data_IF_927008987813
#
_entry.id   IF_927008987813
#
_cell.length_a   1.000
_cell.length_b   1.000
_cell.length_c   1.000
_cell.angle_alpha   90.00
_cell.angle_beta   90.00
_cell.angle_gamma   90.00
#
_symmetry.space_group_name_H-M   'P 1'
#
loop_
_entity.id
_entity.type
_entity.pdbx_description
1 polymer ?
#
# COMPACT_ATOMS: atom_id res chain seq x y z
N UNK A 1 90.94 3.62 11.39
CA UNK A 1 89.84 4.05 11.83
C UNK A 1 88.69 4.51 10.53
N UNK A 2 88.23 3.24 10.09
CA UNK A 2 87.24 3.64 8.48
C UNK A 2 85.98 2.27 7.67
N UNK A 3 86.10 1.65 9.51
CA UNK A 3 84.30 0.76 9.57
C UNK A 3 83.77 1.10 10.01
N UNK A 4 82.73 2.42 10.51
CA UNK A 4 81.85 2.94 10.82
C UNK A 4 80.57 3.59 10.60
N UNK A 5 81.22 3.96 9.36
CA UNK A 5 80.31 5.18 8.66
C UNK A 5 79.25 4.55 7.70
N UNK A 6 79.70 3.09 6.90
CA UNK A 6 78.73 2.55 5.78
C UNK A 6 77.44 1.83 6.69
N UNK A 7 77.16 1.18 7.71
CA UNK A 7 76.11 0.30 8.45
C UNK A 7 75.32 1.74 9.04
N UNK A 8 75.35 2.96 9.13
CA UNK A 8 74.54 3.76 9.40
C UNK A 8 73.44 4.42 8.13
N UNK A 9 74.46 4.51 6.75
CA UNK A 9 73.91 4.87 5.50
C UNK A 9 72.93 3.96 4.99
N UNK A 10 73.33 2.85 5.32
CA UNK A 10 71.96 1.54 4.97
C UNK A 10 71.18 1.47 5.36
N UNK A 11 71.67 1.56 7.16
CA UNK A 11 70.41 1.31 8.04
C UNK A 11 69.43 2.83 7.38
N UNK A 12 69.49 3.82 7.97
CA UNK A 12 68.27 5.39 7.25
C UNK A 12 67.91 5.24 5.91
N UNK A 13 68.85 4.61 4.92
CA UNK A 13 67.78 4.38 3.48
C UNK A 13 66.81 3.41 3.49
N UNK A 14 66.77 2.19 4.22
CA UNK A 14 66.15 1.26 4.34
C UNK A 14 64.78 1.25 4.80
N UNK A 15 64.88 2.17 5.83
CA UNK A 15 63.90 2.82 6.94
C UNK A 15 62.87 3.86 5.64
N UNK A 16 63.61 4.94 5.00
CA UNK A 16 62.80 6.14 4.51
C UNK A 16 62.31 5.38 3.04
N UNK A 17 63.15 4.12 2.55
CA UNK A 17 62.22 3.84 1.61
C UNK A 17 61.04 2.41 1.96
N UNK A 18 60.84 1.81 3.16
CA UNK A 18 59.85 1.49 3.54
C UNK A 18 58.72 2.19 3.99
N UNK A 19 58.91 3.32 4.61
CA UNK A 19 58.15 4.34 5.03
C UNK A 19 57.05 4.94 3.68
N UNK A 20 58.40 5.23 2.64
CA UNK A 20 57.90 5.70 1.17
C UNK A 20 56.82 4.40 0.63
N UNK A 21 56.98 3.53 0.71
CA UNK A 21 56.13 1.99 0.41
C UNK A 21 55.50 1.70 1.24
N UNK A 22 54.99 2.18 2.56
CA UNK A 22 54.13 1.87 3.19
C UNK A 22 53.01 3.28 3.04
N UNK A 23 53.37 4.37 2.94
CA UNK A 23 52.57 5.44 2.42
C UNK A 23 51.99 5.66 1.35
N UNK A 24 52.59 5.05 0.31
CA UNK A 24 52.07 4.78 -1.06
C UNK A 24 50.81 3.63 -0.83
N UNK A 25 51.25 2.83 -0.49
CA UNK A 25 50.15 1.41 0.00
C UNK A 25 48.97 1.94 0.59
N UNK A 26 49.00 2.67 1.74
CA UNK A 26 48.07 3.33 2.08
C UNK A 26 47.66 4.57 1.37
N UNK A 27 48.12 5.19 0.79
CA UNK A 27 47.79 5.93 -0.22
C UNK A 27 46.27 5.37 -1.62
N UNK A 28 46.99 3.92 -2.01
CA UNK A 28 46.50 3.40 -2.84
C UNK A 28 45.45 2.37 -2.27
N UNK A 29 45.43 1.80 -1.38
CA UNK A 29 44.37 1.40 -0.45
C UNK A 29 42.80 2.97 -0.10
N UNK A 30 43.67 3.46 0.15
CA UNK A 30 42.73 4.80 0.37
C UNK A 30 42.09 5.15 -0.84
N UNK A 31 42.59 5.43 -1.96
CA UNK A 31 42.05 5.81 -3.46
C UNK A 31 41.31 4.36 -3.83
N UNK A 32 41.64 3.28 -3.88
CA UNK A 32 40.60 1.75 -3.70
C UNK A 32 38.96 1.94 -2.98
N UNK A 33 39.41 2.50 -2.02
CA UNK A 33 38.08 2.44 -1.12
C UNK A 33 36.91 3.95 -1.30
N UNK A 34 38.03 5.14 -1.61
CA UNK A 34 37.39 6.27 -2.41
C UNK A 34 36.84 5.44 -3.67
N UNK A 35 37.35 5.15 -4.65
CA UNK A 35 36.41 4.50 -5.98
C UNK A 35 35.60 3.40 -5.82
N UNK A 36 35.45 2.88 -4.68
CA UNK A 36 34.46 1.92 -4.53
C UNK A 36 33.13 2.48 -4.27
N UNK A 37 33.28 3.40 -2.89
CA UNK A 37 32.18 4.01 -2.31
C UNK A 37 31.98 5.00 -3.40
N UNK A 38 32.43 5.36 -4.73
CA UNK A 38 31.91 6.42 -5.54
C UNK A 38 31.14 5.47 -6.29
N UNK A 39 31.58 4.08 -6.90
CA UNK A 39 30.98 3.43 -7.32
C UNK A 39 29.48 2.87 -6.83
N UNK A 40 29.80 2.81 -5.80
CA UNK A 40 28.50 2.31 -4.77
C UNK A 40 27.04 3.24 -5.02
N UNK A 41 27.99 4.38 -4.15
CA UNK A 41 27.29 5.50 -4.55
C UNK A 41 26.34 5.96 -5.90
N UNK A 42 27.57 5.59 -6.85
CA UNK A 42 26.20 5.77 -8.36
C UNK A 42 25.17 4.55 -8.28
N UNK A 43 25.65 3.42 -7.95
CA UNK A 43 24.99 2.33 -8.14
C UNK A 43 23.50 2.46 -7.63
N UNK A 44 23.80 2.99 -6.70
CA UNK A 44 22.49 3.46 -5.38
C UNK A 44 21.69 4.44 -6.13
N UNK A 45 22.25 5.85 -6.55
CA UNK A 45 21.57 7.01 -7.57
C UNK A 45 20.81 6.32 -8.56
N UNK A 46 21.43 5.63 -9.60
CA UNK A 46 20.55 4.55 -10.52
C UNK A 46 19.33 3.92 -10.23
N UNK A 47 19.72 3.31 -9.08
CA UNK A 47 18.43 2.86 -8.82
C UNK A 47 17.32 2.82 -8.24
N UNK A 48 17.99 4.22 -6.97
CA UNK A 48 16.70 5.13 -6.39
C UNK A 48 15.76 6.14 -7.51
N UNK A 49 16.66 6.65 -8.65
CA UNK A 49 16.45 7.18 -9.91
C UNK A 49 15.05 6.09 -10.35
N UNK A 50 15.21 4.76 -10.67
CA UNK A 50 15.03 3.69 -11.38
C UNK A 50 13.38 3.37 -10.14
N UNK A 51 13.71 3.76 -8.78
CA UNK A 51 12.12 3.93 -8.19
C UNK A 51 11.46 4.63 -8.52
N UNK A 52 12.42 6.04 -8.52
CA UNK A 52 11.08 7.34 -8.75
C UNK A 52 10.77 7.21 -10.04
N UNK A 53 11.52 6.79 -11.06
CA UNK A 53 10.83 6.84 -12.67
C UNK A 53 9.51 6.11 -12.24
N UNK A 54 9.40 4.58 -11.85
CA UNK A 54 8.53 3.59 -11.93
C UNK A 54 7.27 4.23 -10.62
N UNK A 55 7.57 4.78 -9.64
CA UNK A 55 6.67 5.31 -8.54
C UNK A 55 5.38 7.08 -9.87
N UNK A 56 6.68 7.18 -9.96
CA UNK A 56 6.00 8.81 -11.37
C UNK A 56 5.12 8.30 -12.19
N UNK A 57 5.44 6.60 -12.88
CA UNK A 57 4.91 6.20 -13.53
C UNK A 57 3.48 5.88 -13.04
N UNK A 58 3.40 5.02 -11.98
CA UNK A 58 2.35 4.53 -11.41
C UNK A 58 1.65 5.95 -11.17
N UNK A 59 1.88 6.86 -10.14
CA UNK A 59 0.99 8.12 -9.79
C UNK A 59 -0.18 8.48 -11.14
N UNK A 60 0.55 8.31 -12.53
CA UNK A 60 0.05 8.63 -13.56
C UNK A 60 -1.53 7.70 -13.43
N UNK A 61 -1.45 7.13 -13.22
CA UNK A 61 -2.54 5.50 -13.19
C UNK A 61 -3.30 5.94 -12.20
N UNK A 62 -3.34 6.70 -10.89
CA UNK A 62 -4.39 6.40 -9.72
C UNK A 62 -5.11 7.83 -10.41
N UNK A 63 -6.26 7.38 -9.73
CA UNK A 63 -7.38 8.14 -9.48
C UNK A 63 -8.30 8.69 -8.56
N UNK A 64 -9.31 9.29 -8.21
CA UNK A 64 -9.73 10.01 -6.93
C UNK A 64 -11.35 8.34 -7.04
N UNK A 65 -10.96 7.50 -6.22
CA UNK A 65 -11.96 6.58 -6.18
C UNK A 65 -13.32 7.06 -5.37
N UNK A 66 -14.66 6.90 -6.15
CA UNK A 66 -16.09 7.04 -5.32
C UNK A 66 -16.25 5.76 -5.72
N UNK A 67 -17.26 5.04 -4.61
CA UNK A 67 -18.33 3.67 -4.49
C UNK A 67 -19.45 4.74 -4.42
N UNK A 68 -20.54 3.99 -4.92
CA UNK A 68 -22.04 4.28 -3.88
C UNK A 68 -22.95 2.83 -4.47
N UNK A 69 -22.94 2.60 -3.32
CA UNK A 69 -23.68 1.06 -2.64
C UNK A 69 -25.36 1.94 -2.46
N UNK A 70 -26.12 1.17 -3.68
CA UNK A 70 -27.25 1.38 -3.16
C UNK A 70 -28.02 0.08 -3.02
N UNK A 71 -28.75 0.02 -1.76
CA UNK A 71 -30.02 -1.22 -1.60
C UNK A 71 -30.77 -0.44 -1.88
N UNK A 72 -32.23 -1.80 -2.28
CA UNK A 72 -33.30 -1.87 -2.21
C UNK A 72 -34.41 -2.97 -2.23
N UNK A 73 -35.07 -2.97 -1.92
CA UNK A 73 -36.22 -3.64 -0.92
C UNK A 73 -36.21 -4.05 0.22
N UNK A 74 -36.17 -5.50 0.81
CA UNK A 74 -36.13 -5.76 2.41
C UNK A 74 -34.50 -5.99 2.95
N UNK A 75 -33.86 -4.97 2.22
CA UNK A 75 -32.42 -5.02 2.61
C UNK A 75 -32.15 -5.21 4.36
N UNK A 76 -33.26 -4.28 5.01
CA UNK A 76 -32.88 -4.33 6.43
C UNK A 76 -33.04 -5.89 7.11
N UNK A 77 -33.62 -6.92 6.42
CA UNK A 77 -34.02 -8.06 6.63
C UNK A 77 -33.11 -8.97 6.64
N UNK A 78 -31.86 -8.06 6.30
CA UNK A 78 -30.14 -9.18 5.80
C UNK A 78 -29.18 -8.19 6.76
N UNK A 79 -28.52 -9.37 7.27
CA UNK A 79 -27.33 -8.85 7.93
C UNK A 79 -25.86 -8.91 7.11
N UNK A 80 -25.58 -7.64 6.37
CA UNK A 80 -24.18 -7.10 5.84
C UNK A 80 -23.48 -6.71 6.30
N UNK A 81 -22.04 -7.38 6.06
CA UNK A 81 -20.59 -6.82 6.22
C UNK A 81 -19.80 -6.19 5.40
N UNK A 82 -18.98 -5.17 5.21
CA UNK A 82 -18.73 -4.89 4.35
C UNK A 82 -16.99 -5.04 4.65
N UNK A 83 -16.07 -5.15 3.88
CA UNK A 83 -14.73 -4.90 3.71
C UNK A 83 -14.40 -4.11 2.20
N UNK A 84 -13.40 -3.79 2.66
CA UNK A 84 -13.06 -2.40 1.78
C UNK A 84 -11.60 -2.29 1.78
N UNK A 85 -10.75 -2.65 0.43
CA UNK A 85 -9.29 -2.95 0.56
C UNK A 85 -8.86 -1.44 -0.45
N UNK A 86 -8.01 -0.57 -0.26
CA UNK A 86 -7.49 0.14 -1.11
C UNK A 86 -6.05 0.34 -1.23
N UNK A 87 -5.75 0.29 -2.54
CA UNK A 87 -4.30 0.23 -2.50
C UNK A 87 -3.77 1.74 -3.25
N UNK A 88 -2.82 2.39 -3.00
CA UNK A 88 -2.10 3.30 -3.57
C UNK A 88 -0.37 3.71 -3.67
N UNK A 89 -0.31 4.34 -4.86
CA UNK A 89 1.48 4.48 -4.47
C UNK A 89 2.01 5.55 -3.36
N UNK A 90 3.07 4.89 -2.78
CA UNK A 90 3.51 5.09 -1.21
C UNK A 90 4.08 6.38 -1.30
N UNK A 91 3.26 7.47 -1.50
CA UNK A 91 3.73 9.11 -1.06
C UNK A 91 4.76 9.46 0.47
N UNK A 92 4.51 8.17 1.36
CA UNK A 92 4.74 8.57 2.63
C UNK A 92 3.47 9.30 3.51
N UNK A 93 2.86 9.49 2.98
CA UNK A 93 1.40 10.03 3.82
C UNK A 93 0.32 9.20 4.02
N UNK A 94 0.51 8.89 5.71
CA UNK A 94 -0.25 7.73 6.03
C UNK A 94 -1.33 8.06 6.99
N UNK A 95 -2.09 9.33 6.29
CA UNK A 95 -3.31 9.73 6.59
C UNK A 95 -4.36 8.78 6.17
N UNK A 96 -5.39 8.67 7.09
CA UNK A 96 -6.91 7.78 6.93
C UNK A 96 -7.14 8.47 5.25
N UNK A 97 -7.38 7.35 4.44
CA UNK A 97 -7.93 8.08 3.33
C UNK A 97 -9.46 8.09 2.58
N UNK A 98 -10.03 7.22 3.52
CA UNK A 98 -11.54 7.63 3.47
C UNK A 98 -12.12 8.29 4.83
N UNK A 99 -12.69 9.16 4.56
CA UNK A 99 -13.71 9.72 5.96
C UNK A 99 -14.82 9.10 6.39
N UNK A 100 -14.73 9.04 8.13
CA UNK A 100 -15.82 8.13 8.71
C UNK A 100 -17.34 9.40 8.15
N UNK A 101 -17.18 10.08 7.62
CA UNK A 101 -18.40 11.15 8.17
C UNK A 101 -19.30 10.35 6.87
N UNK A 102 -19.60 9.83 5.75
CA UNK A 102 -19.84 9.50 5.07
C UNK A 102 -20.12 8.01 5.04
N UNK A 103 -19.76 6.95 6.15
CA UNK A 103 -19.76 5.56 6.00
C UNK A 103 -19.83 5.32 7.26
N UNK A 104 -20.28 4.21 7.36
CA UNK A 104 -20.38 3.32 9.04
C UNK A 104 -19.04 2.65 9.24
N UNK A 105 -17.73 2.89 8.22
CA UNK A 105 -16.96 2.09 8.56
C UNK A 105 -15.73 2.47 9.79
N UNK A 106 -14.98 1.64 9.84
CA UNK A 106 -13.61 1.71 10.50
C UNK A 106 -11.89 1.49 9.59
N UNK A 107 -11.50 1.68 9.96
CA UNK A 107 -10.13 1.10 9.89
C UNK A 107 -9.76 0.38 10.52
N UNK A 108 -9.25 -0.92 9.56
CA UNK A 108 -8.52 -1.98 9.91
C UNK A 108 -7.32 -1.59 10.81
N UNK A 109 -7.14 -1.95 12.25
CA UNK A 109 -6.18 -1.59 12.87
C UNK A 109 -5.21 -3.17 12.99
N UNK A 110 -3.66 -2.63 13.74
CA UNK A 110 -2.63 -3.88 14.10
C UNK A 110 -3.09 -3.98 15.47
N UNK A 111 -3.27 -4.71 16.07
CA UNK A 111 -3.43 -4.89 17.88
C UNK A 111 -1.74 -3.94 17.95
N UNK A 112 -0.54 -3.89 17.40
CA UNK A 112 0.33 -3.64 18.22
C UNK A 112 1.18 -1.79 17.71
N UNK A 113 0.16 -1.58 17.03
CA UNK A 113 0.82 -0.24 16.84
C UNK A 113 -0.82 1.38 16.13
N UNK A 114 -0.10 2.07 15.94
CA UNK A 114 -0.21 3.09 15.50
C UNK A 114 -0.24 3.06 14.12
N UNK A 115 0.03 2.58 13.14
CA UNK A 115 -0.29 2.66 11.69
C UNK A 115 -0.88 1.44 11.17
N UNK A 116 -2.12 2.09 10.66
CA UNK A 116 -3.38 1.15 10.18
C UNK A 116 -2.74 0.94 8.45
N UNK A 117 -1.46 0.96 7.50
CA UNK A 117 -1.16 1.11 6.49
C UNK A 117 -0.36 -0.32 6.38
N UNK A 118 -0.38 -0.88 5.80
CA UNK A 118 -0.19 -2.34 5.07
C UNK A 118 0.66 -2.60 3.70
N UNK A 119 1.48 -3.40 3.73
CA UNK A 119 1.75 -3.22 2.22
C UNK A 119 0.77 -3.50 1.27
N UNK A 120 1.46 -4.17 -0.19
CA UNK A 120 0.35 -4.58 -0.89
C UNK A 120 -0.23 -5.76 -1.09
N UNK A 121 0.42 -6.88 -0.20
CA UNK A 121 -0.33 -7.98 -0.06
C UNK A 121 -1.23 -7.92 1.40
N UNK A 122 -1.40 -6.79 2.47
CA UNK A 122 -1.75 -6.89 3.63
C UNK A 122 -0.91 -7.45 4.41
N UNK A 123 0.20 -7.10 4.43
CA UNK A 123 1.15 -7.59 5.53
C UNK A 123 1.18 -6.08 6.64
N UNK A 124 1.53 -6.49 7.52
CA UNK A 124 2.02 -5.35 7.93
C UNK A 124 3.90 -5.23 8.63
N UNK A 125 4.57 -6.81 7.98
CA UNK A 125 5.88 -6.88 7.75
C UNK A 125 6.62 -6.37 7.04
N UNK A 126 7.35 -5.63 7.05
CA UNK A 126 8.28 -4.94 6.18
C UNK A 126 9.63 -4.27 7.23
N UNK A 127 10.26 -4.19 5.98
CA UNK A 127 11.83 -4.02 6.82
C UNK A 127 12.00 -2.53 6.96
N UNK A 128 11.35 -1.33 6.00
CA UNK A 128 10.98 -0.02 6.31
C UNK A 128 10.08 0.18 5.52
N UNK A 129 9.42 0.93 5.76
CA UNK A 129 7.69 1.27 4.93
C UNK A 129 8.20 2.44 3.95
N UNK A 130 8.86 3.44 3.83
CA UNK A 130 9.80 4.13 2.97
C UNK A 130 9.93 3.20 1.53
N UNK A 131 10.79 1.88 2.06
CA UNK A 131 10.69 1.53 0.62
C UNK A 131 9.94 0.44 -0.66
N UNK A 132 8.55 0.77 0.30
CA UNK A 132 7.35 0.30 -0.25
C UNK A 132 7.09 0.92 -1.57
N UNK A 133 6.84 0.66 -2.43
CA UNK A 133 6.43 1.08 -3.65
C UNK A 133 5.05 1.41 -3.68
N UNK A 134 3.72 0.14 -2.79
CA UNK A 134 2.44 0.66 -3.00
C UNK A 134 2.16 0.25 -1.55
N UNK A 135 1.25 0.98 -0.99
CA UNK A 135 0.60 0.72 0.18
C UNK A 135 -0.80 0.46 0.55
N UNK A 136 -1.32 -0.74 1.38
CA UNK A 136 -3.07 -0.69 1.41
C UNK A 136 -3.33 -0.19 2.55
N UNK A 137 -4.78 0.01 2.35
CA UNK A 137 -5.22 0.54 3.48
C UNK A 137 -6.75 -0.12 3.61
N UNK A 138 -6.91 -0.72 4.87
CA UNK A 138 -8.60 -1.50 5.25
C UNK A 138 -9.57 -1.21 5.76
N UNK A 139 -11.03 -0.88 5.43
CA UNK A 139 -12.11 -0.91 6.27
C UNK A 139 -12.55 -1.89 6.12
N UNK A 140 -13.50 -2.00 7.57
CA UNK A 140 -14.80 -3.39 7.72
C UNK A 140 -15.53 -2.55 8.67
N UNK A 141 -17.18 -2.87 8.52
CA UNK A 141 -18.20 -2.18 9.51
C UNK A 141 -17.51 -1.84 10.88
N UNK A 142 -17.97 -0.62 11.33
CA UNK A 142 -17.86 -0.69 12.98
C UNK A 142 -18.54 -1.33 13.85
N UNK A 143 -17.40 -1.82 14.94
CA UNK A 143 -17.82 -2.44 15.63
C UNK A 143 -18.22 -1.93 17.28
N UNK A 144 -19.52 -1.98 17.48
CA UNK A 144 -19.32 -1.41 19.26
C UNK A 144 -18.55 -2.11 19.77
N UNK A 145 -18.62 -1.70 21.43
CA UNK A 145 -17.58 -1.91 22.23
C UNK A 145 -17.52 -3.66 22.84
N UNK A 146 -19.00 -4.11 22.58
CA UNK A 146 -18.87 -5.49 22.60
C UNK A 146 -18.56 -6.13 21.29
N UNK A 147 -17.74 -5.83 20.85
CA UNK A 147 -17.23 -6.17 19.44
C UNK A 147 -18.32 -6.59 18.20
N UNK A 148 -19.85 -6.44 18.34
CA UNK A 148 -21.20 -6.80 17.67
C UNK A 148 -20.92 -5.83 16.51
N UNK A 149 -20.95 -6.25 15.01
CA UNK A 149 -20.45 -5.69 13.91
C UNK A 149 -22.41 -5.24 13.86
N UNK A 150 -23.37 -4.12 14.09
CA UNK A 150 -23.88 -3.09 13.66
C UNK A 150 -24.33 -3.44 12.46
N UNK A 151 -25.07 -4.11 12.04
CA UNK A 151 -25.86 -3.94 10.72
C UNK A 151 -26.15 -2.45 9.69
N UNK A 152 -24.99 -2.06 9.53
CA UNK A 152 -24.65 -0.75 9.03
C UNK A 152 -24.84 0.23 7.49
N UNK A 153 -25.15 -1.14 6.74
CA UNK A 153 -25.71 -0.89 5.30
C UNK A 153 -27.12 0.26 5.16
N UNK A 154 -26.57 1.29 4.72
CA UNK A 154 -27.65 2.49 4.80
C UNK A 154 -28.27 1.87 3.16
N UNK A 155 -29.70 2.84 3.15
CA UNK A 155 -30.30 2.10 1.61
C UNK A 155 -29.32 2.98 0.48
N UNK A 156 -28.74 3.99 0.99
CA UNK A 156 -27.38 4.51 -0.34
C UNK A 156 -26.79 4.69 0.97
N UNK A 157 -24.84 4.44 0.23
CA UNK A 157 -23.97 4.39 1.21
C UNK A 157 -22.91 4.98 0.18
N UNK A 158 -21.76 5.98 0.73
CA UNK A 158 -21.03 6.22 -0.82
C UNK A 158 -19.57 6.90 0.39
N UNK A 159 -19.24 6.01 -0.33
CA UNK A 159 -17.69 5.35 -0.28
C UNK A 159 -16.81 6.45 -0.82
N UNK A 160 -15.57 7.47 -0.19
CA UNK A 160 -14.52 8.26 -1.41
C UNK A 160 -13.19 8.55 -0.77
N UNK A 161 -12.27 8.68 -1.86
CA UNK A 161 -11.02 8.64 -1.20
C UNK A 161 -10.55 10.26 -0.57
N UNK A 162 -10.03 10.94 -0.08
CA UNK A 162 -9.27 12.08 -0.17
C UNK A 162 -8.03 12.03 -1.15
N UNK A 163 -7.39 10.91 -1.52
CA UNK A 163 -6.55 11.04 -2.18
C UNK A 163 -6.28 10.30 -3.56
N UNK A 164 -5.71 10.11 -4.65
CA UNK A 164 -6.09 9.08 -5.71
C UNK A 164 -5.56 7.89 -5.41
N UNK A 165 -6.34 6.92 -5.64
CA UNK A 165 -5.74 5.24 -5.43
C UNK A 165 -5.46 4.57 -6.85
N UNK A 166 -4.49 3.07 -7.09
CA UNK A 166 -4.75 3.01 -8.00
C UNK A 166 -5.81 1.68 -8.22
N UNK A 167 -6.04 0.56 -7.05
CA UNK A 167 -7.09 0.13 -7.23
C UNK A 167 -7.74 0.12 -5.87
N UNK A 168 -8.93 -0.98 -5.86
CA UNK A 168 -9.70 -1.32 -4.84
C UNK A 168 -10.10 -2.64 -5.16
N UNK A 169 -10.53 -3.23 -3.70
CA UNK A 169 -11.18 -4.86 -3.29
C UNK A 169 -11.97 -4.14 -2.40
N UNK A 170 -13.51 -5.09 -3.11
CA UNK A 170 -14.44 -4.48 -1.92
C UNK A 170 -15.46 -6.02 -2.29
N UNK A 171 -15.57 -6.39 -0.61
CA UNK A 171 -16.28 -7.71 -0.57
C UNK A 171 -17.29 -7.02 0.71
N UNK A 172 -19.01 -7.50 0.01
CA UNK A 172 -19.89 -7.42 1.22
C UNK A 172 -21.02 -8.62 0.78
N UNK A 173 -20.40 -8.93 2.39
CA UNK A 173 -21.37 -10.21 3.21
C UNK A 173 -22.73 -10.58 3.32
N UNK A 174 -23.60 -11.05 2.68
CA UNK A 174 -25.06 -10.66 2.69
C UNK A 174 -25.82 -12.06 3.65
N UNK A 175 -25.76 -12.21 4.29
CA UNK A 175 -26.75 -13.56 5.00
C UNK A 175 -28.04 -12.80 5.33
N UNK A 176 -29.10 -14.02 5.60
CA UNK A 176 -30.20 -13.59 6.60
C UNK A 176 -30.19 -13.33 7.87
N UNK A 177 -30.74 -11.96 8.26
CA UNK A 177 -31.10 -12.33 9.43
C UNK A 177 -32.59 -12.93 10.20
N UNK A 178 -31.95 -13.62 11.30
CA UNK A 178 -33.23 -14.62 12.08
C UNK A 178 -33.58 -16.17 11.25
N UNK A 179 -34.03 -16.37 11.61
CA UNK A 179 -34.70 -17.77 11.48
C UNK A 179 -35.77 -17.63 11.02
N UNK A 180 -36.83 -17.01 10.28
CA UNK A 180 -37.47 -16.80 10.04
C UNK A 180 -37.48 -16.74 7.90
N UNK A 181 -38.69 -17.88 7.73
CA UNK A 181 -38.41 -17.99 6.20
C UNK A 181 -39.16 -17.42 5.39
N UNK A 182 -38.63 -15.66 5.64
CA UNK A 182 -39.77 -15.29 4.25
C UNK A 182 -39.39 -15.42 2.80
N UNK A 183 -40.80 -16.09 2.44
CA UNK A 183 -40.95 -16.83 1.23
C UNK A 183 -41.17 -15.44 0.01
N UNK A 184 -40.84 -14.44 0.28
CA UNK A 184 -40.67 -13.51 -0.97
C UNK A 184 -40.02 -12.40 -0.40
N UNK A 185 -38.77 -12.17 -0.92
CA UNK A 185 -37.56 -11.25 -0.55
C UNK A 185 -37.00 -10.44 -1.78
N UNK A 186 -37.12 -9.04 -1.84
CA UNK A 186 -37.03 -7.88 -3.00
C UNK A 186 -35.11 -7.30 -2.85
N UNK A 187 -34.90 -8.48 -2.04
CA UNK A 187 -32.99 -7.44 -1.99
C UNK A 187 -32.69 -7.40 -3.29
N UNK A 188 -31.95 -5.83 -3.68
CA UNK A 188 -31.50 -5.57 -4.14
C UNK A 188 -30.22 -4.50 -4.66
N UNK A 189 -29.14 -4.80 -5.08
CA UNK A 189 -27.99 -4.07 -4.71
C UNK A 189 -27.73 -3.42 -6.15
N UNK A 190 -27.16 -2.21 -5.83
CA UNK A 190 -26.41 -1.52 -7.21
C UNK A 190 -24.92 -1.07 -6.66
N UNK A 191 -24.33 -1.68 -7.06
CA UNK A 191 -22.84 -0.54 -6.74
C UNK A 191 -22.15 0.34 -8.36
N UNK A 192 -22.46 1.34 -7.76
CA UNK A 192 -21.95 2.12 -8.84
C UNK A 192 -20.23 3.08 -8.51
N UNK A 193 -19.08 2.57 -9.52
CA UNK A 193 -17.98 3.11 -9.12
C UNK A 193 -17.34 4.04 -9.96
N UNK A 194 -16.86 5.32 -9.20
CA UNK A 194 -16.68 6.10 -10.05
C UNK A 194 -14.86 6.46 -10.24
N UNK A 195 -14.47 6.69 -10.93
CA UNK A 195 -13.06 7.76 -11.14
C UNK A 195 -13.12 8.82 -11.37
N UNK A 196 -12.42 9.87 -10.73
CA UNK A 196 -12.36 11.22 -10.87
C UNK A 196 -14.21 11.70 -11.13
N UNK A 197 -14.72 11.24 -10.59
CA UNK A 197 -16.27 12.02 -10.41
C UNK A 197 -16.86 11.37 -11.85
N UNK A 198 -16.40 10.72 -12.75
CA UNK A 198 -17.14 10.34 -13.78
C UNK A 198 -17.52 8.84 -13.52
N UNK A 199 -18.81 8.29 -14.06
CA UNK A 199 -18.94 6.77 -13.19
C UNK A 199 -18.70 5.94 -14.48
N UNK A 200 -17.82 5.04 -13.80
CA UNK A 200 -17.11 3.85 -14.67
C UNK A 200 -17.46 2.50 -14.83
N UNK A 201 -18.55 2.43 -13.98
CA UNK A 201 -19.00 0.68 -13.84
C UNK A 201 -20.09 0.73 -13.27
N UNK A 202 -20.94 0.24 -13.75
CA UNK A 202 -21.98 -0.04 -12.31
C UNK A 202 -22.13 -1.90 -12.65
N UNK A 203 -22.55 -2.49 -11.38
CA UNK A 203 -23.05 -3.61 -11.28
C UNK A 203 -23.99 -3.61 -10.25
N UNK A 204 -24.94 -4.48 -11.36
CA UNK A 204 -26.21 -4.56 -10.27
C UNK A 204 -26.39 -6.15 -10.01
N UNK A 205 -27.11 -6.54 -8.50
CA UNK A 205 -27.03 -8.03 -8.38
C UNK A 205 -28.72 -8.13 -7.97
N UNK A 206 -29.06 -9.07 -7.92
CA UNK A 206 -30.69 -9.52 -7.38
C UNK A 206 -30.71 -10.21 -5.91
N UNK A 207 -31.30 -10.75 -5.30
CA UNK A 207 -31.15 -11.70 -4.45
C UNK A 207 -30.25 -13.21 -4.39
N UNK A 208 -30.90 -13.54 -5.42
CA UNK A 208 -30.33 -14.86 -6.04
C UNK A 208 -29.20 -14.45 -6.07
N UNK A 209 -28.47 -13.91 -7.14
CA UNK A 209 -27.04 -13.36 -7.18
C UNK A 209 -26.19 -13.32 -5.93
N UNK A 210 -27.06 -12.43 -5.27
CA UNK A 210 -25.98 -12.32 -3.68
C UNK A 210 -26.21 -13.68 -3.01
N UNK A 211 -27.63 -14.38 -2.86
CA UNK A 211 -27.30 -15.46 -1.73
C UNK A 211 -26.09 -16.92 -2.23
N UNK A 212 -26.04 -16.77 -4.02
CA UNK A 212 -25.06 -17.77 -4.66
C UNK A 212 -23.73 -17.00 -4.58
N UNK A 213 -23.39 -15.80 -4.62
CA UNK A 213 -22.09 -15.15 -4.48
C UNK A 213 -21.81 -14.93 -2.90
N UNK A 214 -22.75 -15.70 -1.67
CA UNK A 214 -22.11 -14.82 -0.56
C UNK A 214 -22.61 -12.72 -0.31
N UNK A 215 -22.57 -12.64 -1.36
CA UNK A 215 -23.04 -11.18 -1.33
C UNK A 215 -22.36 -10.61 -2.60
N UNK A 216 -21.71 -9.81 -2.99
CA UNK A 216 -20.37 -9.13 -3.05
C UNK A 216 -19.22 -9.53 -3.47
N UNK A 217 -18.61 -9.69 -4.28
CA UNK A 217 -16.87 -9.94 -4.33
C UNK A 217 -16.65 -9.12 -5.76
N UNK A 218 -15.79 -7.53 -5.57
CA UNK A 218 -15.00 -7.05 -6.34
C UNK A 218 -13.46 -7.03 -6.07
N UNK A 219 -12.64 -7.61 -6.45
CA UNK A 219 -11.06 -7.91 -6.66
C UNK A 219 -10.69 -7.38 -7.66
N UNK A 220 -9.36 -6.61 -7.02
CA UNK A 220 -8.00 -5.65 -7.23
C UNK A 220 -8.74 -5.01 -8.43
N UNK A 221 -9.94 -4.05 -8.47
CA UNK A 221 -10.45 -3.22 -9.47
C UNK A 221 -9.60 -2.35 -9.87
N UNK A 222 -9.09 -1.78 -10.83
CA UNK A 222 -8.42 -1.12 -11.66
C UNK A 222 -8.70 0.07 -12.41
N UNK A 223 -8.74 1.30 -11.76
CA UNK A 223 -9.03 2.70 -11.56
C UNK A 223 -8.53 3.38 -13.17
N UNK A 224 -7.46 3.28 -13.76
CA UNK A 224 -6.62 3.76 -14.10
C UNK A 224 -6.36 2.81 -16.49
N UNK A 225 -7.03 2.00 -15.94
CA UNK A 225 -7.11 0.63 -16.98
C UNK A 225 -8.29 0.79 -17.68
N UNK A 226 -9.24 2.05 -17.55
CA UNK A 226 -10.74 2.70 -18.64
C UNK A 226 -9.54 3.04 -19.89
N UNK A 227 -9.86 1.96 -20.70
CA UNK A 227 -9.58 2.72 -22.24
C UNK A 227 -10.56 3.36 -22.69
N UNK A 228 -10.41 4.47 -22.85
CA UNK A 228 -11.46 5.79 -23.70
C UNK A 228 -12.08 4.82 -25.02
N UNK A 229 -13.16 4.65 -24.69
CA UNK A 229 -13.97 3.58 -25.46
C UNK A 229 -14.69 5.35 -25.94
#
# INVERSE_FOLDING_TARGET
MKRILIISAILFGGIVIAQQKKNAFNNWKSRDGEIAQKVFTKYQEKENKKIEDEKADLIKTQRKLKIEIVNAGDFEKYNQNMWLRIVKVNSGNIEQIVSKSNTEISVVTNTMGKNTWKDEAGGFNYKSFNELMKISQEFTNYRNEAGLSENSLKPIEFIETSEPVLYFSLKIYTHKGGSEQTTSSTLSKTINIYADNQLIKTLKYSLDDLIKAEGVSIRDFKLGSIENR
#
